data_IF_775285638784
#
_entry.id   IF_775285638784
#
_cell.length_a   1.000
_cell.length_b   1.000
_cell.length_c   1.000
_cell.angle_alpha   90.00
_cell.angle_beta   90.00
_cell.angle_gamma   90.00
#
_symmetry.space_group_name_H-M   'P 1'
#
loop_
_entity.id
_entity.type
_entity.pdbx_description
1 polymer ?
#
# COMPACT_ATOMS: atom_id res chain seq x y z
N UNK A 1 19.07 32.89 -1.68
CA UNK A 1 20.39 33.26 -1.34
C UNK A 1 20.70 31.64 -1.30
N UNK A 2 21.20 30.81 -1.48
CA UNK A 2 22.07 29.24 -1.01
C UNK A 2 22.60 29.32 -0.02
N UNK A 3 22.53 29.22 1.33
CA UNK A 3 23.08 29.50 3.00
C UNK A 3 24.54 28.01 2.34
N UNK A 4 24.57 27.51 1.79
CA UNK A 4 25.76 26.97 1.25
C UNK A 4 27.07 27.31 0.80
N UNK A 5 26.86 28.99 -0.29
CA UNK A 5 27.72 29.10 -0.50
C UNK A 5 28.25 30.46 0.45
N UNK A 6 27.65 30.84 1.58
CA UNK A 6 28.02 31.74 2.50
C UNK A 6 29.28 31.07 3.28
N UNK A 7 30.38 31.80 3.36
CA UNK A 7 32.04 31.53 3.89
C UNK A 7 31.64 31.58 5.10
N UNK A 8 30.71 32.32 5.99
CA UNK A 8 30.71 31.99 7.61
C UNK A 8 29.67 31.16 7.86
N UNK A 9 28.90 30.03 7.38
CA UNK A 9 28.21 29.13 7.49
C UNK A 9 29.12 27.88 6.93
N UNK A 10 30.13 27.72 5.94
CA UNK A 10 30.97 27.11 5.92
C UNK A 10 31.81 26.71 6.76
N UNK A 11 32.62 27.90 7.52
CA UNK A 11 33.75 28.56 8.30
C UNK A 11 33.27 27.27 9.72
N UNK A 12 31.77 28.05 9.93
CA UNK A 12 31.13 27.27 11.21
C UNK A 12 30.99 25.99 10.88
N UNK A 13 30.81 25.50 9.99
CA UNK A 13 30.45 23.78 9.62
C UNK A 13 31.86 23.06 10.35
N UNK A 14 32.90 23.65 9.32
CA UNK A 14 34.61 23.42 9.95
C UNK A 14 34.83 23.10 11.46
N UNK A 15 34.23 24.11 12.21
CA UNK A 15 34.59 24.32 13.73
C UNK A 15 33.67 23.77 14.70
N UNK A 16 32.71 22.97 13.92
CA UNK A 16 31.62 22.02 14.82
C UNK A 16 32.28 20.58 15.28
N UNK A 17 32.93 20.26 16.27
CA UNK A 17 32.92 19.22 17.19
C UNK A 17 31.91 18.04 17.22
N UNK A 18 32.24 17.27 15.74
CA UNK A 18 31.24 16.29 16.30
C UNK A 18 31.43 14.96 17.03
N UNK A 19 30.46 15.05 17.51
CA UNK A 19 30.35 13.53 18.96
C UNK A 19 30.40 12.16 17.90
N UNK A 20 31.29 11.48 18.13
CA UNK A 20 31.11 10.06 17.56
C UNK A 20 29.59 9.40 17.88
N UNK A 21 28.61 9.18 16.80
CA UNK A 21 27.78 8.44 17.27
C UNK A 21 27.49 7.48 18.33
N UNK A 22 28.09 6.53 18.49
CA UNK A 22 28.88 5.16 19.38
C UNK A 22 28.82 6.04 20.58
N UNK A 23 29.63 7.23 20.68
CA UNK A 23 30.12 7.32 22.55
C UNK A 23 28.96 7.22 23.48
N UNK A 24 27.85 7.77 22.93
CA UNK A 24 26.90 7.59 24.11
C UNK A 24 26.04 6.56 23.90
N UNK A 25 25.85 5.22 23.04
CA UNK A 25 25.21 4.15 22.95
C UNK A 25 25.31 3.15 23.67
N UNK A 26 26.30 2.91 24.65
CA UNK A 26 26.83 2.41 25.52
C UNK A 26 26.38 2.64 26.75
N UNK A 27 26.33 3.68 26.99
CA UNK A 27 25.46 4.18 28.18
C UNK A 27 23.91 3.68 28.68
N UNK A 28 23.67 4.03 30.17
CA UNK A 28 21.92 3.66 30.18
C UNK A 28 21.32 5.15 29.43
N UNK A 29 20.28 4.60 29.42
CA UNK A 29 19.53 5.66 29.12
C UNK A 29 19.28 7.12 29.46
N UNK A 30 18.97 7.17 30.65
CA UNK A 30 19.19 8.03 31.23
C UNK A 30 20.43 9.22 31.30
N UNK A 31 21.44 8.05 31.79
CA UNK A 31 23.28 9.24 31.42
C UNK A 31 23.09 9.60 30.06
N UNK A 32 22.74 8.99 28.79
CA UNK A 32 22.50 9.72 27.46
C UNK A 32 22.25 11.03 27.50
N UNK A 33 20.72 11.14 28.06
CA UNK A 33 20.11 12.52 28.42
C UNK A 33 20.53 13.33 29.60
N UNK A 34 21.53 13.21 30.54
CA UNK A 34 22.27 13.33 31.25
C UNK A 34 23.41 14.79 30.60
N UNK A 35 24.14 13.74 29.54
CA UNK A 35 25.39 13.79 28.42
C UNK A 35 24.96 15.15 27.74
N UNK A 36 23.78 14.77 27.00
CA UNK A 36 23.04 15.25 25.78
C UNK A 36 22.48 16.76 26.40
N UNK A 37 21.98 17.05 27.43
CA UNK A 37 21.81 18.13 27.84
C UNK A 37 22.82 18.97 28.73
N UNK A 38 23.78 18.45 29.22
CA UNK A 38 25.00 19.22 29.35
C UNK A 38 25.72 19.40 28.30
N UNK A 39 25.65 19.24 27.32
CA UNK A 39 26.26 19.25 26.25
C UNK A 39 26.77 20.75 25.34
N UNK A 40 27.33 21.38 25.54
CA UNK A 40 27.15 22.81 25.31
C UNK A 40 26.66 23.56 24.27
N UNK A 41 26.42 22.47 22.53
CA UNK A 41 25.77 23.24 21.44
C UNK A 41 24.23 22.68 22.27
N UNK A 42 23.73 21.52 23.04
CA UNK A 42 22.41 21.34 23.20
C UNK A 42 22.10 22.72 24.11
N UNK A 43 22.72 23.28 24.92
CA UNK A 43 22.48 24.63 26.09
C UNK A 43 22.22 25.55 24.81
N UNK A 44 23.35 26.30 23.94
CA UNK A 44 23.15 27.52 22.90
C UNK A 44 21.66 26.65 22.21
N UNK A 45 22.04 25.66 21.27
CA UNK A 45 20.57 25.43 20.39
C UNK A 45 19.17 25.53 21.34
N UNK A 46 19.06 25.45 22.66
CA UNK A 46 18.33 25.67 23.54
C UNK A 46 17.89 26.51 23.68
N UNK A 47 18.90 27.45 24.35
CA UNK A 47 18.74 29.44 24.39
C UNK A 47 18.32 30.17 22.69
N UNK A 48 18.98 29.35 21.60
CA UNK A 48 18.24 30.45 20.66
C UNK A 48 17.14 29.55 19.92
N UNK A 49 16.61 28.86 19.93
CA UNK A 49 15.72 28.36 19.65
C UNK A 49 14.12 28.81 19.54
N UNK A 50 13.82 29.45 20.84
CA UNK A 50 12.61 30.84 21.04
C UNK A 50 12.53 31.43 20.00
N UNK A 51 13.96 32.08 19.59
CA UNK A 51 13.85 33.77 18.90
C UNK A 51 14.00 32.93 17.52
N UNK A 52 14.73 32.00 16.90
CA UNK A 52 14.30 31.53 15.53
C UNK A 52 13.05 31.27 15.56
N UNK A 53 12.20 30.52 16.30
CA UNK A 53 10.91 30.28 16.31
C UNK A 53 10.02 31.17 16.24
N UNK A 54 10.29 32.25 16.90
CA UNK A 54 9.08 33.49 16.81
C UNK A 54 9.32 34.18 15.21
N UNK A 55 10.68 34.39 15.21
CA UNK A 55 11.42 34.95 13.34
C UNK A 55 10.75 33.81 12.42
N UNK A 56 10.33 32.49 12.76
CA UNK A 56 9.37 31.77 11.84
C UNK A 56 8.47 32.08 11.46
N UNK A 57 7.72 32.01 12.87
CA UNK A 57 5.45 32.00 12.99
C UNK A 57 5.63 33.58 12.67
N UNK A 58 6.65 34.36 12.65
CA UNK A 58 5.94 35.61 12.38
C UNK A 58 6.17 36.57 10.93
N UNK A 59 6.39 35.31 10.12
CA UNK A 59 6.91 35.47 8.51
C UNK A 59 8.08 36.71 8.46
N UNK A 60 8.38 37.07 9.11
CA UNK A 60 10.14 37.73 9.16
C UNK A 60 10.56 36.84 8.19
N UNK A 61 11.43 37.29 7.26
CA UNK A 61 12.24 36.24 6.04
C UNK A 61 13.29 36.03 7.89
N UNK A 62 13.43 35.18 8.20
CA UNK A 62 14.54 34.62 9.17
C UNK A 62 15.67 34.29 8.18
N UNK A 63 16.83 35.20 8.78
CA UNK A 63 17.90 34.60 8.05
C UNK A 63 18.47 32.94 8.46
N UNK A 64 18.26 32.19 7.28
CA UNK A 64 17.91 30.90 7.11
C UNK A 64 19.92 30.23 7.48
N UNK A 65 20.33 31.37 8.17
CA UNK A 65 21.64 30.93 8.99
C UNK A 65 21.46 30.27 10.23
N UNK A 66 20.95 30.94 11.67
CA UNK A 66 20.77 30.58 12.47
C UNK A 66 19.80 29.33 12.74
N UNK A 67 18.87 29.01 12.22
CA UNK A 67 18.25 27.61 12.33
C UNK A 67 19.33 26.58 11.39
N UNK A 68 19.80 26.83 10.97
CA UNK A 68 20.81 25.75 9.98
C UNK A 68 21.95 25.50 10.86
N UNK A 69 22.44 26.70 11.67
CA UNK A 69 23.26 26.38 12.34
C UNK A 69 22.98 25.50 14.10
N UNK A 70 21.49 26.05 14.49
CA UNK A 70 21.02 24.96 15.50
C UNK A 70 21.02 24.02 15.18
N UNK A 71 20.28 23.24 13.97
CA UNK A 71 20.57 22.25 13.61
C UNK A 71 21.70 21.65 13.53
N UNK A 72 22.70 22.48 12.67
CA UNK A 72 24.16 21.91 12.37
C UNK A 72 24.56 21.28 13.72
N UNK A 73 24.41 21.57 14.67
CA UNK A 73 24.87 21.37 16.29
C UNK A 73 24.39 20.60 17.04
N UNK A 74 23.03 20.25 16.70
CA UNK A 74 22.33 19.19 17.54
C UNK A 74 22.47 18.28 16.50
N UNK A 75 22.76 18.04 15.21
CA UNK A 75 22.91 16.61 14.62
C UNK A 75 24.54 17.00 14.80
N UNK A 76 25.09 17.18 15.55
CA UNK A 76 26.87 17.19 15.24
C UNK A 76 26.79 16.74 16.60
N UNK A 77 25.90 16.69 17.57
CA UNK A 77 25.76 15.34 19.10
C UNK A 77 24.57 14.70 18.75
N UNK A 78 24.13 14.30 17.53
CA UNK A 78 23.15 13.11 17.37
C UNK A 78 21.82 13.61 18.08
N UNK A 79 21.44 14.47 18.18
CA UNK A 79 20.47 14.84 18.31
C UNK A 79 19.26 15.53 17.19
N UNK A 80 18.27 14.29 16.93
CA UNK A 80 17.69 14.80 16.17
C UNK A 80 16.64 14.66 16.00
N UNK A 81 16.10 16.12 16.51
CA UNK A 81 14.48 16.54 17.20
C UNK A 81 14.50 17.73 15.79
N UNK A 82 13.31 18.21 16.00
CA UNK A 82 12.52 19.53 15.52
C UNK A 82 12.82 20.75 16.40
N UNK A 83 13.36 21.93 16.41
CA UNK A 83 13.73 22.92 16.70
C UNK A 83 12.27 23.68 17.85
N UNK A 84 10.99 23.13 17.30
CA UNK A 84 9.96 23.73 18.25
C UNK A 84 9.51 22.82 18.92
N UNK A 85 10.09 21.51 19.27
CA UNK A 85 10.23 20.71 20.75
C UNK A 85 11.72 19.87 21.49
N UNK A 86 12.33 20.84 21.65
CA UNK A 86 13.99 20.78 22.36
C UNK A 86 13.00 20.84 23.89
N UNK A 87 13.91 20.02 24.75
CA UNK A 87 13.19 19.73 26.31
C UNK A 87 14.54 20.29 27.20
N UNK A 88 13.43 21.45 27.87
CA UNK A 88 14.66 22.21 28.67
C UNK A 88 15.65 21.48 29.26
N UNK A 89 17.19 22.04 29.28
CA UNK A 89 18.12 20.92 29.81
C UNK A 89 17.91 20.76 31.40
N UNK A 90 16.52 21.49 32.27
CA UNK A 90 16.35 21.63 33.22
C UNK A 90 15.10 20.03 33.36
N UNK A 91 14.95 19.61 32.38
CA UNK A 91 13.81 18.51 32.06
C UNK A 91 14.63 17.00 32.93
N UNK A 92 13.98 16.82 33.92
CA UNK A 92 14.42 15.28 34.22
C UNK A 92 14.37 14.45 33.30
N UNK A 93 14.66 13.06 33.73
CA UNK A 93 14.56 12.20 32.72
C UNK A 93 13.50 11.73 32.52
N UNK A 94 13.11 11.43 33.58
CA UNK A 94 12.07 10.51 34.00
C UNK A 94 10.09 11.20 33.24
N UNK A 95 10.61 12.29 33.16
CA UNK A 95 9.91 13.58 32.61
C UNK A 95 9.82 13.87 31.06
N UNK A 96 10.49 13.14 30.10
CA UNK A 96 10.64 13.29 28.99
C UNK A 96 9.63 12.57 28.32
N UNK A 97 8.16 12.94 28.56
CA UNK A 97 6.81 12.26 28.01
C UNK A 97 6.61 13.63 27.08
N UNK A 98 6.55 12.96 25.66
CA UNK A 98 5.38 13.60 24.80
C UNK A 98 5.95 13.22 23.28
N UNK A 99 5.03 14.08 22.17
CA UNK A 99 5.45 13.80 20.58
C UNK A 99 7.18 14.80 20.89
N UNK A 100 8.23 13.77 19.94
CA UNK A 100 9.04 14.63 19.81
C UNK A 100 10.21 14.44 21.07
N UNK A 101 9.93 13.90 22.02
CA UNK A 101 11.16 13.02 22.92
C UNK A 101 11.13 11.49 22.61
N UNK A 102 10.93 11.24 21.72
CA UNK A 102 11.27 9.94 21.04
C UNK A 102 12.86 9.48 20.89
N UNK A 103 13.48 10.65 20.45
CA UNK A 103 14.69 10.75 20.73
C UNK A 103 15.74 10.59 21.71
N UNK A 104 14.70 10.81 22.87
CA UNK A 104 15.60 10.58 24.24
C UNK A 104 15.05 9.18 24.71
N UNK A 105 14.57 8.43 24.33
CA UNK A 105 14.39 6.85 24.70
C UNK A 105 15.29 6.55 23.76
N UNK A 106 16.79 6.19 24.36
CA UNK A 106 17.95 5.13 23.35
C UNK A 106 17.25 4.13 23.50
N UNK A 107 16.67 3.46 22.67
CA UNK A 107 16.06 2.44 22.02
C UNK A 107 17.69 1.50 21.30
N UNK A 108 17.73 0.13 21.42
CA UNK A 108 18.93 -0.39 20.68
C UNK A 108 17.79 -0.30 19.12
N UNK A 109 16.87 0.25 18.88
CA UNK A 109 15.96 0.26 17.47
C UNK A 109 15.99 1.88 17.69
N UNK A 110 16.61 2.39 16.50
CA UNK A 110 15.96 4.16 16.87
C UNK A 110 15.43 4.24 15.04
N UNK A 111 13.65 4.77 15.33
CA UNK A 111 12.66 5.26 14.12
C UNK A 111 13.81 6.00 13.01
N UNK A 112 13.88 5.77 11.97
CA UNK A 112 14.44 7.20 10.96
C UNK A 112 13.60 8.14 10.89
N UNK A 113 13.51 9.05 10.40
CA UNK A 113 12.51 10.23 10.33
C UNK A 113 12.54 10.62 8.59
N UNK A 114 11.67 10.60 7.70
CA UNK A 114 12.15 11.24 6.35
C UNK A 114 13.34 12.19 5.98
N UNK A 115 13.73 13.06 6.96
CA UNK A 115 14.94 13.80 6.22
C UNK A 115 16.08 13.03 6.84
N UNK A 116 15.92 11.83 7.47
CA UNK A 116 17.15 10.77 7.82
C UNK A 116 17.15 9.74 7.16
N UNK A 117 15.98 9.34 6.23
CA UNK A 117 16.25 9.31 4.74
C UNK A 117 16.68 9.91 3.66
N UNK A 118 16.62 11.08 3.49
CA UNK A 118 17.06 11.86 2.34
C UNK A 118 18.94 11.98 3.19
N UNK A 119 19.20 12.56 3.89
CA UNK A 119 20.37 12.13 4.39
C UNK A 119 21.01 10.83 3.93
N UNK A 120 20.54 9.85 4.07
CA UNK A 120 20.91 8.49 4.24
C UNK A 120 21.13 8.33 2.62
N UNK A 121 20.30 8.61 1.95
CA UNK A 121 20.39 8.51 0.50
C UNK A 121 21.50 9.63 0.01
N UNK A 122 21.34 10.86 0.38
CA UNK A 122 22.52 11.54 -0.09
C UNK A 122 23.86 10.92 -0.01
N UNK A 123 24.42 10.43 1.19
CA UNK A 123 25.23 9.87 1.85
C UNK A 123 25.56 8.47 1.54
N UNK A 124 24.63 7.70 0.64
CA UNK A 124 24.83 6.35 0.57
C UNK A 124 25.03 5.95 -1.01
N UNK A 125 23.81 7.07 -1.66
CA UNK A 125 23.81 6.50 -3.10
C UNK A 125 25.24 7.23 -3.55
N UNK A 126 25.62 6.81 -4.76
CA UNK A 126 26.74 7.27 -5.75
C UNK A 126 26.46 8.34 -6.80
N UNK A 127 27.23 9.61 -6.88
CA UNK A 127 26.86 10.90 -6.86
C UNK A 127 25.67 10.96 -7.87
N UNK A 128 26.02 10.19 -9.07
CA UNK A 128 25.10 10.62 -10.11
C UNK A 128 23.46 10.02 -9.74
N UNK A 129 23.04 9.05 -9.12
CA UNK A 129 22.02 8.42 -8.55
C UNK A 129 21.49 9.23 -7.73
N UNK A 130 22.38 10.25 -6.71
CA UNK A 130 21.61 11.21 -5.71
C UNK A 130 21.17 12.20 -6.35
N UNK A 131 21.75 12.83 -7.67
CA UNK A 131 21.69 14.09 -8.75
C UNK A 131 19.84 13.46 -9.06
N UNK A 132 19.78 12.44 -9.50
CA UNK A 132 18.44 11.60 -9.82
C UNK A 132 17.78 11.37 -9.00
N UNK A 133 17.91 10.88 -7.78
CA UNK A 133 17.03 10.91 -6.41
C UNK A 133 16.36 12.36 -6.20
N UNK A 134 16.95 12.92 -6.41
CA UNK A 134 16.74 14.89 -6.21
C UNK A 134 16.04 15.56 -7.20
N UNK A 135 16.38 14.92 -8.61
CA UNK A 135 15.46 15.49 -9.58
C UNK A 135 14.03 14.92 -9.72
N UNK A 136 13.76 13.57 -9.43
CA UNK A 136 12.42 12.78 -9.30
C UNK A 136 11.96 13.46 -8.04
N UNK A 137 12.42 13.69 -6.89
CA UNK A 137 11.41 14.53 -5.75
C UNK A 137 11.57 16.14 -5.97
N UNK A 138 11.94 16.62 -6.75
CA UNK A 138 11.83 17.67 -7.61
C UNK A 138 10.73 18.25 -8.71
N UNK A 139 10.78 16.77 -9.04
CA UNK A 139 9.50 17.22 -10.57
C UNK A 139 8.08 16.60 -10.19
N UNK A 140 8.59 15.52 -8.67
CA UNK A 140 7.57 15.36 -8.08
C UNK A 140 6.42 16.63 -7.08
N UNK A 141 7.58 17.29 -6.88
CA UNK A 141 6.74 18.90 -6.08
C UNK A 141 6.60 19.80 -6.89
N UNK A 142 7.21 19.91 -7.86
CA UNK A 142 7.57 21.56 -9.01
C UNK A 142 6.46 21.10 -10.31
N UNK A 143 5.73 19.78 -10.44
CA UNK A 143 4.76 19.59 -11.23
C UNK A 143 3.57 20.92 -11.23
N UNK A 144 3.48 21.55 -12.41
CA UNK A 144 2.43 22.31 -12.83
C UNK A 144 1.18 22.11 -11.99
N UNK A 145 1.16 22.58 -10.86
CA UNK A 145 -0.49 22.26 -10.06
C UNK A 145 -1.50 23.26 -11.29
N UNK A 146 -2.12 22.11 -11.25
CA UNK A 146 -3.73 22.66 -11.82
C UNK A 146 -4.69 22.60 -10.60
N UNK A 147 -5.05 24.15 -11.02
CA UNK A 147 -5.55 24.25 -9.25
C UNK A 147 -6.65 23.38 -9.53
N UNK A 148 -7.14 22.92 -8.51
CA UNK A 148 -7.69 22.05 -7.90
C UNK A 148 -8.01 20.79 -7.91
N UNK A 149 -7.08 20.34 -8.16
CA UNK A 149 -6.61 18.79 -8.78
C UNK A 149 -5.93 17.24 -8.18
N UNK A 150 -6.42 17.31 -7.06
CA UNK A 150 -5.67 16.95 -6.24
C UNK A 150 -5.52 15.19 -6.62
N UNK A 151 -5.59 14.40 -7.52
CA UNK A 151 -5.95 13.27 -8.42
C UNK A 151 -4.37 13.22 -9.45
N UNK A 152 -4.95 14.51 -10.17
CA UNK A 152 -3.42 14.66 -11.07
C UNK A 152 -2.28 14.44 -10.57
N UNK A 153 -1.75 15.55 -9.52
CA UNK A 153 -0.82 15.47 -8.04
C UNK A 153 -0.39 14.05 -7.95
N UNK A 154 -1.53 13.33 -7.37
CA UNK A 154 -1.28 11.65 -7.06
C UNK A 154 -0.81 11.25 -8.46
N UNK A 155 -1.71 11.23 -9.29
CA UNK A 155 -0.95 10.59 -10.47
C UNK A 155 0.29 11.17 -10.85
N UNK A 156 0.94 12.30 -10.86
CA UNK A 156 2.14 12.87 -10.85
C UNK A 156 3.29 12.13 -9.95
N UNK A 157 2.80 11.78 -9.15
CA UNK A 157 3.96 11.59 -8.09
C UNK A 157 4.02 10.05 -8.00
N UNK A 158 2.93 9.40 -8.68
CA UNK A 158 2.72 7.95 -8.98
C UNK A 158 3.54 7.73 -9.96
N UNK A 159 3.67 8.46 -11.34
CA UNK A 159 4.46 8.54 -12.32
C UNK A 159 5.68 8.41 -12.04
N UNK A 160 6.16 9.65 -11.43
CA UNK A 160 7.44 9.89 -10.56
C UNK A 160 8.34 8.64 -10.37
N UNK A 161 7.48 7.99 -8.99
CA UNK A 161 7.48 6.62 -8.67
C UNK A 161 7.33 5.44 -9.68
N UNK A 162 7.17 5.49 -10.37
CA UNK A 162 7.00 4.55 -11.49
C UNK A 162 8.44 4.88 -12.81
N UNK A 163 9.31 6.09 -12.66
CA UNK A 163 10.27 6.32 -13.77
C UNK A 163 11.71 5.90 -12.38
N UNK A 164 11.32 6.25 -10.80
CA UNK A 164 12.45 5.78 -10.30
C UNK A 164 12.41 4.24 -10.03
N UNK A 165 11.35 3.63 -10.49
CA UNK A 165 11.78 2.20 -10.52
C UNK A 165 11.77 1.19 -11.63
N UNK A 166 11.71 2.12 -12.80
CA UNK A 166 12.91 1.86 -14.07
C UNK A 166 14.33 1.79 -14.04
N UNK A 167 14.82 2.20 -13.52
CA UNK A 167 16.45 2.73 -12.86
C UNK A 167 16.76 1.01 -12.13
N UNK A 168 17.60 0.37 -13.17
CA UNK A 168 18.52 -0.27 -13.17
C UNK A 168 19.63 -0.58 -11.90
N UNK A 169 19.77 0.49 -11.58
CA UNK A 169 21.31 0.31 -10.67
C UNK A 169 20.89 0.20 -9.49
N UNK A 170 21.96 -0.46 -8.78
CA UNK A 170 21.96 -1.42 -7.45
C UNK A 170 21.34 -0.50 -6.42
N UNK A 171 21.88 1.09 -5.87
CA UNK A 171 20.78 1.71 -5.28
C UNK A 171 19.51 2.13 -5.64
N UNK A 172 18.91 1.94 -6.77
CA UNK A 172 17.38 1.92 -6.56
C UNK A 172 17.02 0.56 -6.67
N UNK A 173 17.94 -0.57 -6.69
CA UNK A 173 17.13 -1.42 -6.79
C UNK A 173 16.69 -2.28 -4.83
N UNK A 174 17.95 -1.70 -4.30
CA UNK A 174 17.44 -1.67 -2.60
C UNK A 174 16.18 -1.65 -1.78
N UNK A 175 15.20 -2.91 -1.71
CA UNK A 175 14.49 -2.81 -0.76
C UNK A 175 13.96 -2.09 0.32
N UNK A 176 12.70 -1.32 0.14
CA UNK A 176 12.28 -0.20 1.73
C UNK A 176 10.59 -0.53 1.38
N UNK A 177 10.35 -1.33 2.15
CA UNK A 177 8.44 -1.48 2.47
C UNK A 177 8.43 -1.17 4.23
N UNK A 178 9.33 -1.18 5.07
CA UNK A 178 9.04 -1.48 6.35
C UNK A 178 9.84 0.29 7.15
N UNK A 179 9.16 0.14 8.02
CA UNK A 179 9.69 1.29 9.39
C UNK A 179 11.38 1.27 9.49
N UNK A 180 11.88 1.94 8.94
CA UNK A 180 13.69 2.08 8.83
C UNK A 180 13.71 2.16 10.40
N UNK A 181 14.92 1.59 11.15
CA UNK A 181 15.02 1.64 12.22
C UNK A 181 16.80 0.99 12.03
N UNK A 182 17.56 2.45 12.71
CA UNK A 182 18.81 2.06 12.97
C UNK A 182 18.99 1.42 14.01
N UNK A 183 19.61 0.10 13.78
CA UNK A 183 20.00 -0.94 14.96
C UNK A 183 21.38 -0.72 15.62
N UNK A 184 21.43 -0.64 17.26
CA UNK A 184 22.77 -0.34 17.99
C UNK A 184 23.43 -2.47 17.80
N UNK A 185 24.21 -2.00 17.24
CA UNK A 185 24.78 -3.47 16.67
C UNK A 185 25.61 -4.14 18.04
N UNK A 186 25.97 -2.96 18.92
CA UNK A 186 26.61 -3.72 20.39
C UNK A 186 25.38 -3.58 21.20
N UNK A 187 24.56 -3.10 21.41
CA UNK A 187 23.15 -3.96 22.30
C UNK A 187 22.56 -5.69 22.08
N UNK A 188 22.23 -5.98 22.98
CA UNK A 188 21.86 -7.70 23.03
C UNK A 188 20.57 -7.82 22.24
N UNK A 189 20.52 -9.18 21.43
CA UNK A 189 19.84 -9.22 20.83
C UNK A 189 18.33 -9.00 20.97
N UNK A 190 18.48 -9.74 22.98
CA UNK A 190 17.39 -9.66 23.13
C UNK A 190 16.94 -8.44 23.58
N UNK A 191 17.42 -7.06 23.75
CA UNK A 191 17.35 -5.97 24.26
C UNK A 191 16.99 -5.18 22.40
N UNK A 192 17.54 -5.53 21.68
CA UNK A 192 17.21 -5.59 20.07
C UNK A 192 15.82 -5.98 19.24
N UNK A 193 14.89 -7.24 19.94
CA UNK A 193 14.54 -7.69 19.56
C UNK A 193 12.71 -7.07 20.74
N UNK A 194 13.46 -6.80 22.05
CA UNK A 194 12.60 -6.14 22.84
C UNK A 194 11.75 -4.67 22.53
N UNK A 195 12.71 -4.34 21.53
CA UNK A 195 12.67 -2.66 21.47
C UNK A 195 12.11 -2.63 20.14
N UNK A 196 12.57 -3.78 18.94
CA UNK A 196 11.90 -3.42 17.86
C UNK A 196 10.02 -3.69 18.24
N UNK A 197 9.80 -5.01 19.36
CA UNK A 197 8.34 -5.33 19.34
C UNK A 197 7.89 -3.85 20.34
N UNK A 198 8.20 -2.87 20.79
CA UNK A 198 7.53 -1.76 21.28
C UNK A 198 7.37 -0.92 19.97
N UNK A 199 8.10 -0.59 19.11
CA UNK A 199 7.93 0.39 18.19
C UNK A 199 6.60 -0.34 17.13
N UNK A 200 7.23 -1.60 16.64
CA UNK A 200 5.94 -2.24 15.91
C UNK A 200 4.39 -2.19 16.38
N UNK A 201 4.67 -2.34 17.90
CA UNK A 201 3.23 -2.18 19.07
C UNK A 201 3.24 -0.51 18.70
N UNK A 202 3.39 0.25 18.99
CA UNK A 202 2.82 1.36 18.67
C UNK A 202 3.08 1.98 17.32
N UNK A 203 3.55 1.57 16.60
CA UNK A 203 3.25 1.64 15.51
C UNK A 203 1.86 1.12 15.18
N UNK A 204 1.48 0.16 15.39
CA UNK A 204 -0.27 -0.92 15.12
C UNK A 204 -1.50 -0.11 15.73
N UNK A 205 -0.91 0.73 16.51
CA UNK A 205 -1.54 1.43 17.18
C UNK A 205 -1.91 2.96 17.05
N UNK A 206 -0.78 4.02 16.10
CA UNK A 206 -0.94 4.79 15.57
C UNK A 206 -1.85 4.30 14.25
N UNK A 207 -1.50 3.68 13.79
CA UNK A 207 -2.72 3.13 12.21
C UNK A 207 -3.68 2.43 12.76
N UNK A 208 -4.21 2.55 13.80
CA UNK A 208 -5.24 1.51 13.87
C UNK A 208 -5.54 -0.01 13.33
N UNK A 209 -3.97 -0.27 13.51
CA UNK A 209 -4.13 -1.93 12.46
C UNK A 209 -4.12 -2.95 13.81
N UNK A 210 -5.63 -3.50 14.22
CA UNK A 210 -5.19 -4.55 15.02
C UNK A 210 -4.13 -5.92 14.68
N UNK A 211 -4.05 -6.52 16.15
CA UNK A 211 -3.10 -7.05 16.08
C UNK A 211 -3.50 -8.27 15.39
N UNK A 212 -3.32 -9.00 14.80
CA UNK A 212 -3.67 -10.07 13.79
C UNK A 212 -3.04 -11.59 13.68
N UNK A 213 -2.93 -12.38 15.05
CA UNK A 213 -2.53 -13.52 14.44
C UNK A 213 -2.54 -14.35 13.30
N UNK A 214 -1.75 -14.14 12.19
CA UNK A 214 -1.85 -15.04 10.90
C UNK A 214 -1.83 -16.55 11.50
N UNK A 215 -3.17 -17.48 10.95
CA UNK A 215 -3.12 -18.70 11.00
C UNK A 215 -2.26 -19.08 9.84
N UNK A 216 -1.21 -19.30 9.61
CA UNK A 216 -0.61 -20.23 8.51
C UNK A 216 -1.55 -21.06 8.07
N UNK A 217 -1.67 -22.43 8.54
CA UNK A 217 -2.94 -23.26 8.29
C UNK A 217 -4.33 -22.50 7.72
N UNK A 218 -4.61 -21.76 7.86
CA UNK A 218 -5.85 -20.97 7.24
C UNK A 218 -5.88 -20.49 6.23
N UNK A 219 -4.24 -19.84 5.79
CA UNK A 219 -3.94 -19.31 4.36
C UNK A 219 -4.21 -19.96 3.04
N UNK A 220 -3.79 -21.21 3.33
CA UNK A 220 -3.41 -22.44 2.77
C UNK A 220 -4.75 -22.96 2.61
N UNK A 221 -6.05 -22.69 3.36
CA UNK A 221 -7.16 -23.50 3.04
C UNK A 221 -7.88 -22.17 2.28
N UNK A 222 -7.70 -20.95 2.43
CA UNK A 222 -8.34 -19.48 1.55
C UNK A 222 -7.60 -19.57 0.24
N UNK A 223 -6.56 -20.13 0.27
CA UNK A 223 -5.96 -20.22 -1.40
C UNK A 223 -6.19 -21.09 -2.11
N UNK A 224 -5.97 -22.67 -1.33
CA UNK A 224 -6.73 -23.66 -1.73
C UNK A 224 -8.31 -23.06 -2.46
N UNK A 225 -8.94 -22.39 -1.83
CA UNK A 225 -10.29 -22.21 -2.07
C UNK A 225 -10.38 -21.49 -3.30
N UNK A 226 -9.72 -20.22 -2.98
CA UNK A 226 -9.63 -19.65 -4.27
C UNK A 226 -8.69 -20.08 -5.62
N UNK A 227 -8.20 -20.94 -5.70
CA UNK A 227 -7.43 -21.80 -6.47
C UNK A 227 -8.65 -22.63 -7.21
N UNK A 228 -9.06 -23.21 -6.68
CA UNK A 228 -10.00 -24.50 -7.06
C UNK A 228 -11.51 -23.17 -7.96
N UNK A 229 -11.62 -22.27 -7.11
CA UNK A 229 -13.24 -21.31 -7.72
C UNK A 229 -13.04 -21.04 -8.78
N UNK A 230 -11.98 -20.57 -8.83
CA UNK A 230 -11.00 -19.57 -9.83
C UNK A 230 -10.42 -20.46 -10.98
N UNK A 231 -9.75 -21.58 -11.05
CA UNK A 231 -8.86 -22.43 -11.74
C UNK A 231 -7.61 -22.02 -11.67
N UNK A 232 -7.02 -21.63 -10.61
CA UNK A 232 -5.57 -21.68 -10.73
C UNK A 232 -4.64 -22.89 -10.30
N UNK A 233 -3.95 -23.38 -11.09
CA UNK A 233 -3.28 -24.62 -11.06
C UNK A 233 -1.45 -24.07 -11.28
N UNK A 234 -0.76 -24.77 -10.67
CA UNK A 234 0.77 -24.64 -11.08
C UNK A 234 1.12 -22.99 -11.18
N UNK A 235 0.81 -22.47 -10.83
CA UNK A 235 0.87 -20.70 -10.96
C UNK A 235 0.68 -20.34 -12.06
N UNK A 236 -0.56 -20.96 -12.96
CA UNK A 236 -1.38 -20.90 -13.83
C UNK A 236 -2.71 -20.44 -13.91
N UNK A 237 -3.24 -19.76 -14.52
CA UNK A 237 -4.91 -19.74 -14.57
C UNK A 237 -5.36 -20.88 -15.39
N UNK A 238 -6.34 -21.99 -14.91
CA UNK A 238 -6.77 -22.93 -16.11
C UNK A 238 -8.27 -22.79 -16.10
N UNK A 239 -9.11 -22.35 -16.63
CA UNK A 239 -10.84 -21.99 -16.67
C UNK A 239 -11.48 -23.66 -17.04
N UNK A 240 -10.88 -24.74 -17.60
CA UNK A 240 -10.91 -26.08 -17.26
C UNK A 240 -11.29 -26.70 -16.03
N UNK A 241 -10.41 -25.81 -14.86
CA UNK A 241 -9.90 -26.48 -13.75
C UNK A 241 -10.97 -25.32 -12.80
N UNK A 242 -11.76 -24.40 -12.93
CA UNK A 242 -12.42 -23.96 -12.34
C UNK A 242 -13.46 -24.10 -12.06
N UNK A 243 -13.74 -24.78 -10.39
CA UNK A 243 -15.41 -25.32 -9.94
C UNK A 243 -16.04 -24.93 -9.38
N UNK A 244 -17.25 -25.16 -9.23
CA UNK A 244 -18.79 -24.08 -8.69
C UNK A 244 -18.34 -24.15 -7.01
N UNK A 245 -18.49 -23.13 -6.56
CA UNK A 245 -18.93 -22.82 -5.01
C UNK A 245 -19.53 -24.80 -4.04
N UNK A 246 -20.42 -25.05 -4.85
CA UNK A 246 -20.76 -26.20 -4.60
C UNK A 246 -20.27 -27.74 -4.86
N UNK A 247 -19.35 -27.39 -5.61
CA UNK A 247 -18.66 -28.64 -5.65
C UNK A 247 -16.78 -28.37 -4.79
N UNK A 248 -16.50 -27.00 -4.79
CA UNK A 248 -15.55 -26.99 -4.16
C UNK A 248 -16.12 -27.42 -2.59
N UNK A 249 -17.37 -27.01 -1.86
CA UNK A 249 -17.98 -27.41 -0.65
C UNK A 249 -18.08 -28.97 -0.71
N UNK A 250 -18.37 -29.54 -1.62
CA UNK A 250 -18.84 -31.38 -1.73
C UNK A 250 -17.32 -31.87 -1.31
N UNK A 251 -16.25 -31.49 -2.15
CA UNK A 251 -14.96 -31.90 -2.24
C UNK A 251 -13.77 -31.62 -0.98
N UNK A 252 -14.45 -30.39 -0.43
CA UNK A 252 -13.93 -29.84 1.07
C UNK A 252 -14.73 -30.51 2.37
N UNK A 253 -16.07 -31.06 2.13
CA UNK A 253 -16.69 -31.57 3.02
C UNK A 253 -17.08 -30.62 3.94
N UNK A 254 -17.55 -29.51 3.37
CA UNK A 254 -17.54 -27.91 3.90
C UNK A 254 -18.91 -27.45 3.37
N UNK A 255 -20.18 -26.96 3.82
CA UNK A 255 -20.82 -25.84 4.01
C UNK A 255 -20.50 -24.97 2.59
N UNK A 256 -21.47 -24.46 1.65
CA UNK A 256 -21.46 -23.49 1.17
C UNK A 256 -21.15 -21.88 1.47
N UNK A 257 -21.49 -21.84 2.63
CA UNK A 257 -21.54 -20.78 3.16
C UNK A 257 -19.65 -20.81 3.79
N UNK A 258 -19.12 -21.43 3.70
CA UNK A 258 -17.62 -21.94 4.55
C UNK A 258 -17.56 -21.47 3.33
N UNK A 259 -17.42 -21.91 2.11
CA UNK A 259 -16.02 -21.89 1.11
C UNK A 259 -16.41 -20.66 0.45
N UNK A 260 -17.77 -19.88 0.85
CA UNK A 260 -17.74 -18.62 0.07
C UNK A 260 -16.96 -17.42 0.92
N UNK A 261 -17.43 -17.56 2.37
CA UNK A 261 -16.73 -16.93 2.83
C UNK A 261 -14.86 -16.58 3.18
N UNK A 262 -14.48 -18.38 2.49
CA UNK A 262 -13.11 -18.21 2.58
C UNK A 262 -12.92 -17.58 1.32
N UNK A 263 -13.41 -17.68 0.28
CA UNK A 263 -13.08 -17.20 -1.23
C UNK A 263 -13.37 -15.31 -0.75
N UNK A 264 -13.88 -14.97 -0.13
CA UNK A 264 -14.19 -13.57 0.15
C UNK A 264 -13.19 -12.77 0.88
N UNK A 265 -12.77 -13.89 1.83
CA UNK A 265 -11.48 -13.43 2.48
C UNK A 265 -9.97 -13.90 1.88
N UNK A 266 -9.95 -14.86 0.67
CA UNK A 266 -9.20 -14.96 0.39
C UNK A 266 -8.38 -14.12 -1.14
N UNK A 267 -9.78 -13.38 -1.83
CA UNK A 267 -9.85 -12.49 -2.67
C UNK A 267 -9.37 -11.19 -2.31
N UNK A 268 -9.94 -10.94 -0.47
CA UNK A 268 -9.40 -9.56 0.30
C UNK A 268 -8.32 -9.32 0.41
N UNK A 269 -7.66 -10.62 0.84
CA UNK A 269 -6.51 -11.04 0.44
C UNK A 269 -5.32 -10.59 -0.34
N UNK A 270 -6.04 -11.22 -1.71
CA UNK A 270 -5.10 -10.98 -3.02
C UNK A 270 -4.99 -9.52 -3.41
N UNK A 271 -6.50 -9.08 -2.99
CA UNK A 271 -6.58 -7.83 -4.35
C UNK A 271 -6.31 -6.44 -2.87
N UNK A 272 -6.54 -6.85 -1.59
CA UNK A 272 -6.36 -5.37 -1.01
C UNK A 272 -7.74 -4.77 -0.52
N UNK A 273 -8.47 -5.65 -1.18
CA UNK A 273 -10.22 -5.42 -0.95
C UNK A 273 -11.38 -5.81 -0.98
N UNK A 274 -12.55 -5.74 -0.42
CA UNK A 274 -13.42 -6.18 0.25
C UNK A 274 -13.88 -6.89 -1.31
N UNK A 275 -14.85 -8.12 -1.85
CA UNK A 275 -15.34 -8.74 -3.31
C UNK A 275 -16.35 -7.49 -3.26
N UNK A 276 -15.97 -7.25 -4.82
CA UNK A 276 -17.24 -6.65 -5.45
C UNK A 276 -17.19 -7.50 -6.67
N UNK A 277 -18.68 -7.41 -7.33
CA UNK A 277 -18.54 -8.07 -8.74
C UNK A 277 -17.34 -7.23 -9.58
N UNK A 278 -17.85 -6.21 -9.26
CA UNK A 278 -17.33 -4.64 -10.27
C UNK A 278 -15.41 -4.91 -9.78
N UNK A 279 -14.73 -5.35 -9.28
CA UNK A 279 -13.09 -5.22 -8.99
C UNK A 279 -13.11 -6.39 -9.49
N UNK A 280 -14.26 -7.70 -9.01
CA UNK A 280 -13.72 -9.31 -9.72
C UNK A 280 -13.56 -9.37 -11.10
N UNK A 281 -14.84 -8.77 -11.79
CA UNK A 281 -14.69 -8.05 -13.29
C UNK A 281 -13.25 -7.44 -13.71
N UNK A 282 -13.10 -6.33 -13.16
CA UNK A 282 -11.40 -5.66 -13.56
C UNK A 282 -10.32 -6.48 -13.59
N UNK A 283 -10.61 -7.20 -12.90
CA UNK A 283 -9.18 -8.01 -12.11
C UNK A 283 -9.54 -9.56 -12.93
N UNK A 284 -10.30 -10.17 -12.96
CA UNK A 284 -10.33 -11.50 -13.47
C UNK A 284 -10.86 -11.92 -14.46
N UNK A 285 -12.07 -10.72 -15.21
CA UNK A 285 -12.30 -10.61 -16.20
C UNK A 285 -11.81 -11.72 -17.81
N UNK A 286 -11.03 -10.46 -17.88
CA UNK A 286 -9.64 -10.46 -18.96
C UNK A 286 -8.93 -11.70 -18.78
N UNK A 287 -8.31 -12.56 -17.78
CA UNK A 287 -7.91 -13.40 -17.49
C UNK A 287 -8.88 -14.94 -18.38
N UNK A 288 -10.10 -14.81 -17.74
CA UNK A 288 -11.03 -15.77 -18.07
C UNK A 288 -11.24 -15.70 -19.72
N UNK A 289 -11.45 -14.55 -20.42
CA UNK A 289 -11.74 -13.95 -21.74
C UNK A 289 -10.57 -14.44 -22.48
N UNK A 290 -9.59 -13.91 -22.23
CA UNK A 290 -8.23 -14.29 -22.77
C UNK A 290 -7.96 -15.99 -23.10
N UNK A 291 -7.88 -16.76 -21.96
CA UNK A 291 -7.85 -17.95 -22.33
C UNK A 291 -9.21 -18.66 -22.74
N UNK A 292 -10.54 -18.16 -22.63
CA UNK A 292 -11.68 -18.63 -23.73
C UNK A 292 -11.49 -18.55 -25.04
N UNK A 293 -10.63 -17.70 -25.31
CA UNK A 293 -9.99 -17.13 -26.72
C UNK A 293 -9.12 -18.00 -26.97
N UNK A 294 -8.01 -18.28 -26.20
CA UNK A 294 -6.94 -19.30 -26.86
C UNK A 294 -7.24 -20.75 -26.76
N UNK A 295 -8.37 -21.21 -26.25
CA UNK A 295 -8.78 -22.80 -25.95
C UNK A 295 -9.54 -22.78 -27.19
N UNK A 296 -10.13 -21.96 -28.50
CA UNK A 296 -10.94 -21.73 -29.34
C UNK A 296 -10.43 -22.73 -30.65
N UNK A 297 -10.60 -24.05 -29.88
CA UNK A 297 -10.10 -24.86 -31.10
C UNK A 297 -11.42 -25.48 -31.74
N UNK A 298 -11.91 -25.94 -32.71
CA UNK A 298 -13.51 -26.09 -33.41
C UNK A 298 -13.50 -27.59 -32.55
N UNK A 299 -12.71 -28.22 -31.54
CA UNK A 299 -12.84 -29.39 -31.06
C UNK A 299 -13.79 -29.50 -30.00
N UNK A 300 -13.49 -27.94 -29.05
CA UNK A 300 -14.16 -27.29 -27.77
C UNK A 300 -14.98 -26.65 -28.06
N UNK A 301 -16.24 -26.52 -29.20
CA UNK A 301 -17.19 -26.15 -29.34
C UNK A 301 -18.40 -27.11 -28.90
N UNK A 302 -17.96 -28.33 -28.40
CA UNK A 302 -19.13 -29.21 -28.11
C UNK A 302 -19.10 -29.07 -26.23
N UNK A 303 -18.15 -28.44 -25.45
CA UNK A 303 -18.51 -28.67 -24.02
C UNK A 303 -19.05 -27.37 -23.18
N UNK A 304 -18.47 -26.26 -23.81
CA UNK A 304 -19.44 -25.17 -23.71
C UNK A 304 -20.89 -24.82 -24.62
N UNK A 305 -21.14 -25.85 -25.43
CA UNK A 305 -22.66 -25.67 -25.94
C UNK A 305 -23.60 -26.95 -25.44
N UNK A 306 -23.30 -27.35 -24.04
CA UNK A 306 -23.84 -28.87 -23.37
C UNK A 306 -25.04 -27.79 -23.01
N UNK A 307 -26.13 -27.48 -23.44
CA UNK A 307 -27.09 -27.35 -22.79
C UNK A 307 -27.89 -28.21 -22.53
N UNK A 308 -28.02 -28.06 -20.85
CA UNK A 308 -29.37 -28.79 -20.02
C UNK A 308 -30.12 -27.98 -20.96
N UNK A 309 -31.05 -28.61 -22.01
CA UNK A 309 -32.35 -28.22 -22.18
C UNK A 309 -33.22 -28.43 -20.88
N UNK A 310 -33.33 -27.52 -19.99
CA UNK A 310 -34.38 -26.85 -19.07
C UNK A 310 -35.42 -26.82 -19.48
N UNK A 311 -36.31 -28.14 -19.95
CA UNK A 311 -37.58 -28.22 -20.41
C UNK A 311 -38.52 -28.19 -18.58
N UNK A 312 -39.12 -27.05 -17.94
CA UNK A 312 -39.53 -26.47 -17.25
C UNK A 312 -39.98 -27.61 -16.64
N UNK A 313 -39.36 -28.67 -15.82
CA UNK A 313 -40.24 -29.00 -15.20
C UNK A 313 -40.64 -28.72 -13.73
N UNK A 314 -41.83 -27.65 -14.09
CA UNK A 314 -42.37 -27.03 -12.27
C UNK A 314 -42.64 -28.06 -11.64
N UNK A 315 -41.67 -28.15 -10.31
CA UNK A 315 -42.23 -29.25 -9.33
C UNK A 315 -42.97 -28.76 -8.51
N UNK A 316 -43.81 -28.61 -8.51
CA UNK A 316 -44.91 -27.84 -7.03
C UNK A 316 -44.50 -28.24 -5.69
N UNK A 317 -43.66 -26.78 -5.69
CA UNK A 317 -43.18 -26.76 -3.50
C UNK A 317 -44.40 -26.35 -3.02
N UNK A 318 -44.60 -27.56 -2.02
CA UNK A 318 -45.41 -27.45 -1.25
C UNK A 318 -45.10 -26.37 0.00
N UNK A 319 -46.31 -25.72 0.40
CA UNK A 319 -46.32 -24.12 1.29
C UNK A 319 -45.69 -24.54 2.53
N UNK A 320 -45.40 -25.50 3.32
CA UNK A 320 -45.63 -25.72 4.38
C UNK A 320 -44.43 -25.84 5.24
N UNK A 321 -43.36 -24.66 4.71
CA UNK A 321 -41.81 -25.13 5.27
C UNK A 321 -41.52 -23.68 5.82
N UNK A 322 -42.16 -22.50 5.52
CA UNK A 322 -41.92 -21.11 5.68
C UNK A 322 -41.91 -20.78 7.37
N UNK A 323 -40.80 -21.33 8.22
CA UNK A 323 -40.69 -20.49 9.34
C UNK A 323 -39.10 -20.59 9.95
N UNK A 324 -38.80 -19.56 9.63
CA UNK A 324 -36.73 -19.30 9.86
C UNK A 324 -36.33 -18.33 9.08
N UNK A 325 -36.11 -17.18 9.52
CA UNK A 325 -35.16 -15.93 8.87
C UNK A 325 -34.23 -16.63 8.57
N UNK A 326 -33.47 -16.83 7.04
CA UNK A 326 -32.62 -17.02 6.43
C UNK A 326 -32.62 -15.89 5.26
N UNK A 327 -32.77 -14.44 5.28
CA UNK A 327 -32.92 -13.78 3.94
C UNK A 327 -31.37 -13.87 3.26
N UNK A 328 -30.22 -14.64 4.07
CA UNK A 328 -28.82 -14.52 3.40
C UNK A 328 -28.44 -15.98 2.76
N UNK A 329 -29.53 -16.51 2.40
CA UNK A 329 -29.41 -18.12 1.84
C UNK A 329 -29.74 -18.04 0.22
N UNK A 330 -30.48 -17.26 -0.37
CA UNK A 330 -31.37 -17.22 -1.53
C UNK A 330 -30.47 -16.58 -2.43
N UNK A 331 -29.15 -15.84 -2.54
CA UNK A 331 -28.20 -15.43 -3.72
C UNK A 331 -27.48 -16.59 -3.54
N UNK A 332 -27.07 -17.53 -3.30
CA UNK A 332 -26.17 -18.66 -3.43
C UNK A 332 -26.88 -20.14 -4.42
N UNK A 333 -27.71 -19.60 -5.01
CA UNK A 333 -27.62 -20.25 -6.61
C UNK A 333 -26.63 -20.11 -7.63
N UNK A 334 -25.60 -19.66 -7.03
CA UNK A 334 -24.20 -18.81 -8.65
C UNK A 334 -23.77 -19.91 -9.22
N UNK A 335 -25.04 -20.82 -9.95
CA UNK A 335 -24.71 -21.67 -11.07
C UNK A 335 -25.74 -20.57 -12.22
N UNK A 336 -26.34 -20.08 -11.84
CA UNK A 336 -27.12 -18.93 -12.72
C UNK A 336 -26.25 -17.85 -12.93
N UNK A 337 -25.07 -17.79 -12.61
CA UNK A 337 -24.22 -16.55 -13.03
C UNK A 337 -23.50 -16.55 -13.98
N UNK A 338 -22.99 -18.30 -14.62
CA UNK A 338 -22.02 -18.24 -15.93
C UNK A 338 -22.96 -18.49 -16.97
N UNK A 339 -24.34 -18.87 -16.15
CA UNK A 339 -25.16 -19.00 -17.78
C UNK A 339 -26.00 -17.24 -18.09
N UNK A 340 -26.49 -16.96 -17.10
CA UNK A 340 -26.35 -15.54 -17.22
C UNK A 340 -25.64 -14.79 -18.10
N UNK A 341 -24.46 -15.13 -17.82
CA UNK A 341 -22.86 -13.98 -18.37
C UNK A 341 -23.05 -14.90 -19.99
N UNK A 342 -23.76 -16.00 -20.05
CA UNK A 342 -23.73 -15.76 -21.41
C UNK A 342 -24.62 -15.73 -22.20
N UNK A 343 -25.74 -15.99 -21.42
CA UNK A 343 -26.55 -15.17 -22.13
C UNK A 343 -26.98 -13.61 -22.39
N UNK A 344 -26.22 -13.31 -21.73
CA UNK A 344 -25.94 -11.73 -21.55
C UNK A 344 -25.12 -11.15 -22.57
N UNK A 345 -23.74 -12.21 -23.05
CA UNK A 345 -22.42 -12.02 -24.00
C UNK A 345 -23.80 -11.91 -24.91
N UNK A 346 -24.96 -12.65 -25.18
CA UNK A 346 -25.34 -13.68 -26.48
C UNK A 346 -26.06 -12.41 -26.98
N UNK A 347 -27.07 -11.46 -25.83
CA UNK A 347 -28.06 -10.67 -26.22
C UNK A 347 -27.20 -9.46 -26.38
N UNK A 348 -26.08 -8.99 -25.74
CA UNK A 348 -25.27 -8.16 -26.26
C UNK A 348 -24.86 -7.94 -27.63
N UNK A 349 -24.11 -8.97 -27.90
CA UNK A 349 -23.56 -9.38 -29.54
C UNK A 349 -24.98 -9.58 -30.24
N UNK A 350 -26.17 -9.95 -30.12
CA UNK A 350 -27.45 -10.40 -31.24
C UNK A 350 -27.70 -8.47 -31.13
N UNK A 351 -27.94 -7.37 -29.92
CA UNK A 351 -28.50 -6.29 -29.73
C UNK A 351 -27.55 -5.67 -30.88
N UNK A 352 -25.73 -5.39 -30.61
CA UNK A 352 -25.22 -5.10 -31.57
C UNK A 352 -25.06 -5.38 -32.91
N UNK A 353 -25.57 -6.57 -33.25
CA UNK A 353 -25.28 -6.72 -34.79
C UNK A 353 -27.00 -6.31 -35.45
N UNK A 354 -27.95 -6.38 -34.65
CA UNK A 354 -28.96 -5.54 -35.25
C UNK A 354 -29.11 -4.14 -34.81
N UNK A 355 -27.61 -3.47 -34.80
CA UNK A 355 -27.43 -2.27 -34.85
C UNK A 355 -28.51 -1.00 -33.65
N UNK A 356 -28.38 -2.43 -32.57
CA UNK A 356 -28.89 -0.92 -31.47
C UNK A 356 -27.77 -0.36 -30.61
N UNK A 357 -28.22 1.07 -29.82
CA UNK A 357 -27.57 2.19 -29.71
C UNK A 357 -27.34 1.62 -28.23
N UNK A 358 -26.43 1.89 -27.29
CA UNK A 358 -26.03 1.65 -26.12
C UNK A 358 -27.34 2.08 -25.08
N UNK A 359 -28.19 3.35 -25.69
CA UNK A 359 -29.23 3.17 -24.67
C UNK A 359 -30.39 2.28 -25.27
N UNK A 360 -30.44 1.90 -26.28
CA UNK A 360 -31.48 1.11 -26.47
C UNK A 360 -31.05 -0.22 -26.07
N UNK A 361 -29.84 -0.78 -25.54
CA UNK A 361 -29.29 -2.05 -25.24
C UNK A 361 -29.48 -2.26 -23.68
N UNK A 362 -29.13 -0.51 -22.65
CA UNK A 362 -29.32 -0.25 -21.87
C UNK A 362 -31.02 -0.42 -21.32
N UNK A 363 -31.53 0.03 -22.25
CA UNK A 363 -33.05 0.20 -22.16
C UNK A 363 -33.66 -1.67 -21.87
N UNK A 364 -33.43 -2.29 -22.61
CA UNK A 364 -33.82 -3.65 -23.19
C UNK A 364 -33.23 -4.34 -22.77
N UNK A 365 -31.93 -4.24 -21.57
CA UNK A 365 -31.44 -5.43 -21.00
C UNK A 365 -31.52 -4.97 -19.49
N UNK A 366 -32.37 -4.41 -19.02
CA UNK A 366 -31.79 -3.29 -17.60
C UNK A 366 -30.97 -2.52 -17.17
N UNK A 367 -30.00 -2.49 -17.84
CA UNK A 367 -28.51 -1.61 -17.13
C UNK A 367 -28.25 -0.65 -17.63
N UNK A 368 -27.14 -0.11 -16.91
CA UNK A 368 -26.76 1.67 -16.82
C UNK A 368 -25.94 1.80 -18.37
N UNK A 369 -26.20 2.39 -19.14
CA UNK A 369 -25.52 3.01 -20.42
C UNK A 369 -23.76 2.79 -20.40
N UNK A 370 -23.54 3.04 -19.05
CA UNK A 370 -22.09 3.08 -18.67
C UNK A 370 -21.93 2.00 -19.15
N UNK A 371 -22.19 1.08 -18.77
CA UNK A 371 -21.84 -0.39 -18.47
C UNK A 371 -22.32 -1.12 -19.79
N UNK A 372 -22.66 -0.68 -20.38
CA UNK A 372 -23.12 -1.48 -22.23
C UNK A 372 -21.71 -0.92 -22.57
N UNK A 373 -21.41 0.32 -23.03
CA UNK A 373 -20.25 1.00 -23.14
C UNK A 373 -19.06 0.64 -23.06
N UNK A 374 -18.81 0.36 -21.53
CA UNK A 374 -17.83 -0.84 -21.39
C UNK A 374 -17.67 -1.84 -21.67
N UNK A 375 -18.74 -2.76 -21.96
CA UNK A 375 -18.58 -3.98 -22.64
C UNK A 375 -18.83 -3.76 -24.28
N UNK A 376 -18.92 -2.93 -24.81
CA UNK A 376 -18.72 -2.40 -26.11
C UNK A 376 -17.27 -2.26 -26.20
N UNK A 377 -17.01 -1.71 -25.88
CA UNK A 377 -15.24 -0.99 -25.62
C UNK A 377 -14.22 -1.91 -25.61
N UNK A 378 -14.44 -3.06 -24.08
CA UNK A 378 -13.87 -4.09 -24.05
C UNK A 378 -14.12 -5.27 -25.44
N UNK A 379 -14.98 -5.71 -26.05
CA UNK A 379 -14.58 -6.23 -27.01
C UNK A 379 -14.70 -5.74 -28.49
N UNK A 380 -14.57 -4.63 -28.29
CA UNK A 380 -14.16 -3.69 -29.60
C UNK A 380 -12.44 -4.00 -29.57
N UNK A 381 -12.12 -3.91 -28.21
CA UNK A 381 -10.42 -4.20 -28.53
C UNK A 381 -10.15 -6.25 -28.26
N UNK A 382 -10.87 -6.51 -27.69
CA UNK A 382 -10.62 -8.29 -27.86
C UNK A 382 -10.92 -8.65 -29.75
N UNK A 383 -11.85 -7.96 -29.98
CA UNK A 383 -12.10 -8.37 -31.74
C UNK A 383 -10.62 -8.00 -32.75
N UNK A 384 -9.97 -7.31 -32.05
CA UNK A 384 -8.29 -6.98 -33.04
C UNK A 384 -7.46 -8.00 -32.55
N UNK A 385 -7.92 -8.96 -31.95
CA UNK A 385 -6.90 -9.74 -31.87
C UNK A 385 -6.98 -11.45 -33.15
N UNK A 386 -8.36 -11.18 -33.18
CA UNK A 386 -8.46 -11.94 -34.70
C UNK A 386 -8.09 -11.90 -36.20
N UNK A 387 -7.10 -10.11 -36.00
CA UNK A 387 -6.96 -9.60 -37.50
C UNK A 387 -5.40 -9.98 -37.89
N UNK A 388 -4.80 -10.43 -37.02
CA UNK A 388 -3.09 -10.79 -36.67
C UNK A 388 -2.86 -12.07 -36.27
#
# INVERSE_FOLDING_TARGET
MNPTTDPEFAAFQEALVVRDPFVLRDLPTSAQWEFTRRHPYYQTAWRLAPDVLQATVTGNLVDPLPASMILGMMSAIGVVTDINGLPSPETAFDDLDGPGAEWAHPSSVHPLMIRDLLCLLIATLPREDAVYAAMYLREAVLGDPVEGDDEHRTQQRFNQIQMARLRTSDGFKSLVDEPFFAIHLRASQRQIQKDLGKHIKRLREQKSIPERRVHVKKMNSLLATFDAIEGWEEGRYHLEKAMTIQDVAARAKESRSTVWNRYLEAFRLLTGHPYTFELWWKLLANLKIAQAEVDRTPENYGSLTRRRDLASRQVPVNESRLGGDNEMLRDLDSTESNAEFTELRMDLESLWEKGASDDEIAETLGYPVAFVQQCRSFFATSGDLDAV
#
